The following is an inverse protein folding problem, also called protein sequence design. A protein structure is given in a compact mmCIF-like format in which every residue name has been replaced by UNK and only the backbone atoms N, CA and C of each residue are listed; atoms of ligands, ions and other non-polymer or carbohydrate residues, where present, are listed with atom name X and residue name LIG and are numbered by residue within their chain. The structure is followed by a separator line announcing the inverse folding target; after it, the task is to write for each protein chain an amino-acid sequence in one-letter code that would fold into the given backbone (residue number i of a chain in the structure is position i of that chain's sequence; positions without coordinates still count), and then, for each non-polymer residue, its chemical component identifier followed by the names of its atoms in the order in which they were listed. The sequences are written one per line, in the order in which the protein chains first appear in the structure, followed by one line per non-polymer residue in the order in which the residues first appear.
data_IF_360334051476
#
_entry.id   IF_360334051476
#
_cell.length_a   1.000
_cell.length_b   1.000
_cell.length_c   1.000
_cell.angle_alpha   90.00
_cell.angle_beta   90.00
_cell.angle_gamma   90.00
#
_symmetry.space_group_name_H-M   'P 1'
#
loop_
_entity.id
_entity.type
_entity.pdbx_description
1 polymer ?
#
# COMPACT_ATOMS: atom_id res chain seq x y z
N UNK A 1 17.56 -7.18 -14.15
CA UNK A 1 17.19 -6.29 -13.57
C UNK A 1 15.63 -6.00 -13.69
N UNK A 2 15.10 -6.09 -12.52
CA UNK A 2 13.81 -5.99 -12.39
C UNK A 2 13.79 -4.18 -12.62
N UNK A 3 12.44 -3.87 -13.18
CA UNK A 3 12.22 -2.74 -13.15
C UNK A 3 11.20 -1.74 -12.02
N UNK A 4 11.35 -0.45 -12.00
CA UNK A 4 10.97 -0.46 -10.41
C UNK A 4 8.80 -0.72 -10.21
N UNK A 5 8.94 -0.64 -11.43
CA UNK A 5 7.06 -0.95 -11.55
C UNK A 5 7.33 -2.59 -11.46
N UNK A 6 7.62 -3.38 -11.47
CA UNK A 6 7.52 -5.16 -12.13
C UNK A 6 7.91 -5.07 -10.21
N UNK A 7 8.93 -4.00 -9.65
CA UNK A 7 8.83 -4.33 -8.04
C UNK A 7 7.45 -4.21 -7.21
N UNK A 8 7.22 -2.65 -7.64
CA UNK A 8 5.99 -2.45 -6.86
C UNK A 8 4.93 -3.29 -7.30
N UNK A 9 5.07 -4.32 -8.51
CA UNK A 9 3.76 -4.78 -8.57
C UNK A 9 3.74 -6.47 -7.95
N UNK A 10 5.52 -6.81 -8.11
CA UNK A 10 5.41 -7.79 -6.65
C UNK A 10 4.86 -7.19 -5.47
N UNK A 11 5.24 -6.34 -5.07
CA UNK A 11 5.14 -5.80 -3.31
C UNK A 11 3.59 -5.70 -2.96
N UNK A 12 2.85 -5.35 -4.16
CA UNK A 12 1.08 -5.67 -4.17
C UNK A 12 0.35 -6.79 -4.30
N UNK A 13 1.04 -7.57 -4.89
CA UNK A 13 0.92 -9.11 -4.67
C UNK A 13 0.96 -9.90 -3.48
N UNK A 14 2.13 -9.59 -2.89
CA UNK A 14 2.69 -10.02 -0.90
C UNK A 14 1.96 -9.30 -0.33
N UNK A 15 1.43 -7.99 -0.76
CA UNK A 15 0.56 -7.37 0.63
C UNK A 15 -0.96 -7.90 0.16
N UNK A 16 -1.44 -7.85 -0.35
CA UNK A 16 -2.53 -8.43 -1.06
C UNK A 16 -3.02 -10.23 -0.21
N UNK A 17 -1.93 -11.27 -0.31
CA UNK A 17 -1.62 -12.25 0.16
C UNK A 17 -1.77 -12.08 2.10
N UNK A 18 -0.50 -11.21 1.91
CA UNK A 18 -0.81 -11.11 3.94
C UNK A 18 -1.72 -10.54 4.14
N UNK A 19 -2.55 -9.69 3.66
CA UNK A 19 -3.63 -9.18 4.56
C UNK A 19 -5.04 -9.88 4.75
N UNK A 20 -4.90 -10.39 3.28
CA UNK A 20 -6.30 -11.81 3.15
C UNK A 20 -6.14 -12.76 4.22
N UNK A 21 -4.81 -13.21 4.51
CA UNK A 21 -4.22 -14.01 5.40
C UNK A 21 -4.51 -13.60 6.86
N UNK A 22 -4.98 -12.35 7.09
CA UNK A 22 -5.33 -11.79 9.21
C UNK A 22 -6.56 -12.61 8.68
N UNK A 23 -6.63 -12.75 10.48
CA UNK A 23 -8.05 -12.95 10.83
C UNK A 23 -8.13 -11.62 11.55
N UNK A 24 -9.45 -11.32 11.44
CA UNK A 24 -9.97 -10.10 12.88
C UNK A 24 -9.00 -9.66 13.73
N UNK A 25 -8.74 -11.12 14.58
CA UNK A 25 -7.88 -10.97 16.04
C UNK A 25 -6.41 -10.25 15.72
N UNK A 26 -5.93 -11.17 14.92
CA UNK A 26 -4.84 -10.48 14.24
C UNK A 26 -4.48 -9.38 13.44
N UNK A 27 -5.62 -8.84 13.00
CA UNK A 27 -5.92 -7.14 13.13
C UNK A 27 -6.06 -6.38 13.67
N UNK A 28 -6.35 -6.67 15.15
CA UNK A 28 -6.20 -6.39 16.23
C UNK A 28 -5.18 -6.29 17.22
N UNK A 29 -4.27 -7.24 16.67
CA UNK A 29 -2.77 -7.51 17.49
C UNK A 29 -2.07 -5.87 17.22
N UNK A 30 -0.63 -5.69 17.96
CA UNK A 30 -0.04 -4.40 18.33
C UNK A 30 0.82 -4.11 17.12
N UNK A 31 1.26 -3.13 16.47
CA UNK A 31 1.69 -3.35 15.07
C UNK A 31 2.68 -2.21 15.24
N UNK A 32 4.30 -1.96 16.10
CA UNK A 32 5.12 -0.45 16.44
C UNK A 32 5.35 -0.24 15.49
N UNK A 33 4.93 1.00 14.51
CA UNK A 33 4.94 2.12 15.30
C UNK A 33 3.43 2.11 15.49
N UNK A 34 2.29 1.43 15.29
CA UNK A 34 0.79 1.82 14.99
C UNK A 34 0.65 1.27 16.30
N UNK A 35 -0.40 1.74 16.77
CA UNK A 35 -1.51 0.57 17.80
C UNK A 35 -2.12 -0.55 17.20
N UNK A 36 -1.98 -0.86 16.02
CA UNK A 36 -2.42 -2.59 15.53
C UNK A 36 -2.40 -2.29 13.84
N UNK A 37 -2.01 -3.63 13.34
CA UNK A 37 -2.03 -4.23 12.54
C UNK A 37 -3.10 -3.48 11.20
N UNK A 38 -4.09 -3.42 11.89
CA UNK A 38 -5.66 -2.42 11.42
C UNK A 38 -5.18 -0.95 10.86
N UNK A 39 -4.44 -0.38 11.92
CA UNK A 39 -4.26 0.83 12.17
C UNK A 39 -3.14 0.71 11.30
N UNK A 40 -1.88 0.13 11.11
CA UNK A 40 -0.82 0.54 10.16
C UNK A 40 -1.12 0.47 8.72
N UNK A 41 -2.40 -0.62 8.62
CA UNK A 41 -3.09 -0.56 7.26
C UNK A 41 -3.75 0.72 6.67
N UNK A 42 -4.39 1.37 7.80
CA UNK A 42 -5.34 2.83 7.60
C UNK A 42 -4.48 3.56 6.95
N UNK A 43 -3.29 4.12 7.99
CA UNK A 43 -2.03 4.63 7.96
C UNK A 43 -1.49 5.01 6.73
N UNK A 44 -1.52 3.37 6.03
CA UNK A 44 -0.79 3.19 4.95
C UNK A 44 -1.46 3.07 3.35
N UNK A 45 -2.88 3.12 3.96
CA UNK A 45 -3.65 3.19 2.42
C UNK A 45 -3.99 5.26 2.48
N UNK A 46 -4.05 6.11 3.36
CA UNK A 46 -3.81 6.98 3.61
C UNK A 46 -2.37 7.78 2.61
N UNK A 47 -0.61 7.27 3.17
CA UNK A 47 0.15 7.82 2.32
C UNK A 47 0.01 7.05 1.31
N UNK A 48 -0.67 6.16 0.89
CA UNK A 48 -0.57 5.27 -0.91
C UNK A 48 -1.38 6.81 -1.55
N UNK A 49 -2.52 7.02 -1.12
CA UNK A 49 -3.41 8.02 -1.81
C UNK A 49 -2.56 9.30 -1.89
N UNK A 50 -1.88 9.64 -0.53
CA UNK A 50 -1.05 11.49 -0.71
C UNK A 50 -0.43 10.91 -1.73
N UNK A 51 0.47 9.83 -2.25
CA UNK A 51 1.55 9.43 -3.20
C UNK A 51 0.73 9.52 -4.56
N UNK A 52 -0.17 8.65 -4.57
CA UNK A 52 -0.38 8.20 -6.17
C UNK A 52 -1.71 8.70 -6.16
N UNK A 53 -2.48 8.95 -5.69
CA UNK A 53 -4.25 9.25 -5.77
C UNK A 53 -4.35 11.24 -5.57
N UNK A 54 -3.46 11.95 -5.22
CA UNK A 54 -3.46 13.41 -4.86
C UNK A 54 -4.14 13.67 -3.79
N UNK A 55 -4.13 12.85 -3.02
CA UNK A 55 -4.60 12.80 -1.13
C UNK A 55 -5.49 12.81 -0.94
N UNK A 56 -6.65 11.97 -2.01
CA UNK A 56 -7.93 12.21 -2.21
C UNK A 56 -8.35 11.18 -1.14
N UNK A 57 -9.42 11.58 -0.38
CA UNK A 57 -10.03 10.54 1.05
C UNK A 57 -9.74 9.75 0.30
N UNK A 58 -9.44 8.66 1.68
CA UNK A 58 -9.87 7.43 1.22
C UNK A 58 -11.07 6.93 2.14
N UNK A 59 -12.23 6.32 1.33
CA UNK A 59 -13.26 5.27 2.54
C UNK A 59 -12.89 4.29 3.17
N UNK A 60 -13.50 4.93 4.46
CA UNK A 60 -13.84 3.81 5.39
C UNK A 60 -14.70 2.55 5.22
N UNK A 61 -13.92 1.62 4.64
CA UNK A 61 -14.74 0.56 4.12
C UNK A 61 -14.70 -0.80 5.31
N UNK A 62 -15.47 -2.01 5.73
CA UNK A 62 -15.67 -2.79 6.68
C UNK A 62 -14.08 -3.20 5.91
N UNK A 63 -13.30 -4.13 7.06
CA UNK A 63 -12.57 -4.77 7.13
C UNK A 63 -11.48 -6.18 5.93
N UNK A 64 -13.08 -6.13 5.52
CA UNK A 64 -12.45 -7.28 4.53
C UNK A 64 -12.59 -6.54 3.07
N UNK A 65 -12.48 -5.43 3.09
CA UNK A 65 -12.17 -5.22 1.97
C UNK A 65 -10.75 -4.35 1.83
N UNK A 66 -9.71 -4.24 3.12
CA UNK A 66 -8.36 -3.93 3.71
C UNK A 66 -7.54 -4.16 2.31
N UNK A 67 -7.55 -5.73 1.60
CA UNK A 67 -6.74 -5.79 0.89
C UNK A 67 -6.70 -5.44 -0.23
N UNK A 68 -8.36 -5.10 -0.57
CA UNK A 68 -8.35 -4.49 -2.19
C UNK A 68 -8.40 -3.05 -2.83
N UNK A 69 -8.72 -2.71 -0.97
CA UNK A 69 -7.92 -0.66 -1.07
C UNK A 69 -6.54 -1.14 -1.07
N UNK A 70 -5.55 -1.39 -0.14
CA UNK A 70 -4.34 -1.38 -0.59
C UNK A 70 -3.66 -1.77 -2.40
N UNK A 71 -4.70 -2.36 -3.10
CA UNK A 71 -4.31 -2.90 -4.16
C UNK A 71 -4.83 -1.89 -5.15
N UNK A 72 -6.02 -1.42 -4.81
CA UNK A 72 -6.64 -0.45 -6.13
C UNK A 72 -5.49 1.06 -5.81
N UNK A 73 -5.42 1.19 -4.68
CA UNK A 73 -4.51 2.24 -4.42
C UNK A 73 -3.01 2.26 -5.24
N UNK A 74 -2.50 1.70 -5.16
CA UNK A 74 -1.00 1.19 -5.41
C UNK A 74 -1.16 1.04 -7.10
N UNK A 75 -2.06 0.03 -7.23
CA UNK A 75 -1.92 0.14 -8.98
C UNK A 75 -2.92 1.55 -9.78
N UNK A 76 -3.45 1.95 -9.13
CA UNK A 76 -3.93 3.38 -9.56
C UNK A 76 -2.49 4.21 -9.48
N UNK A 77 -1.40 4.47 -8.20
CA UNK A 77 -0.52 5.34 -8.17
C UNK A 77 0.30 4.77 -9.43
N UNK A 78 0.83 3.19 -9.97
CA UNK A 78 1.00 2.77 -10.93
C UNK A 78 0.98 3.43 -11.84
N UNK A 79 -0.31 3.41 -12.63
CA UNK A 79 -1.15 3.95 -13.81
C UNK A 79 -0.73 5.47 -13.81
N UNK A 80 -1.15 6.13 -12.51
CA UNK A 80 -0.87 7.66 -12.89
C UNK A 80 0.64 7.91 -12.84
N UNK A 81 1.84 7.55 -12.55
CA UNK A 81 3.10 7.42 -12.77
C UNK A 81 3.35 7.37 -14.46
N UNK A 82 2.41 6.86 -15.01
CA UNK A 82 2.78 6.91 -16.40
C UNK A 82 2.91 7.99 -17.26
N UNK A 83 1.89 9.11 -16.81
CA UNK A 83 1.26 10.74 -17.31
C UNK A 83 2.68 11.41 -16.82
N UNK A 84 3.87 11.19 -15.60
CA UNK A 84 4.75 11.80 -15.70
C UNK A 84 5.84 11.84 -16.25
N UNK A 85 6.42 12.79 -16.44
CA UNK A 85 8.14 12.43 -17.14
C UNK A 85 8.74 11.67 -16.19
N UNK A 86 9.53 11.10 -16.72
CA UNK A 86 10.74 10.00 -16.08
C UNK A 86 11.20 9.70 -14.77
N UNK A 87 11.95 11.38 -14.35
CA UNK A 87 12.36 11.19 -12.99
C UNK A 87 11.10 11.32 -11.91
N UNK A 88 9.99 12.00 -12.23
CA UNK A 88 8.99 12.28 -11.47
C UNK A 88 8.20 10.27 -11.93
N UNK A 89 8.29 9.59 -12.40
CA UNK A 89 7.48 8.75 -12.70
C UNK A 89 8.21 7.51 -11.84
N UNK A 90 9.75 7.63 -11.83
CA UNK A 90 10.80 6.50 -11.01
C UNK A 90 10.45 6.98 -9.65
N UNK A 91 10.27 8.35 -9.17
CA UNK A 91 10.62 8.61 -7.29
C UNK A 91 9.25 8.25 -7.60
N UNK A 92 8.05 8.21 -8.06
CA UNK A 92 6.90 7.92 -7.40
C UNK A 92 6.83 6.74 -7.45
N UNK A 93 6.82 5.69 -8.16
CA UNK A 93 7.19 4.31 -8.46
C UNK A 93 8.01 3.84 -6.68
N UNK A 94 9.07 4.40 -6.68
CA UNK A 94 10.11 4.44 -5.61
C UNK A 94 9.23 4.46 -4.37
N UNK A 95 9.03 5.37 -4.23
CA UNK A 95 8.17 6.37 -2.72
C UNK A 95 7.02 4.85 -2.49
N UNK A 96 6.20 4.90 -3.66
CA UNK A 96 5.01 3.78 -3.04
C UNK A 96 5.56 2.27 -2.87
N UNK A 97 6.64 2.14 -3.71
CA UNK A 97 7.30 0.67 -3.30
C UNK A 97 8.05 0.31 -1.98
N UNK A 98 8.66 1.60 -1.63
CA UNK A 98 9.22 1.53 0.17
C UNK A 98 7.82 1.77 0.89
N UNK A 99 6.72 2.55 0.71
CA UNK A 99 5.59 2.05 1.25
C UNK A 99 5.35 0.86 1.87
N UNK A 100 4.90 0.41 0.33
CA UNK A 100 4.34 -0.69 0.17
C UNK A 100 5.31 -1.98 1.19
N UNK A 101 6.31 -2.00 1.09
CA UNK A 101 7.74 -2.37 1.72
C UNK A 101 7.57 -2.85 3.44
N UNK A 102 7.73 -1.47 4.00
CA UNK A 102 7.44 -0.69 5.13
C UNK A 102 5.71 -1.45 5.57
N UNK A 103 4.83 -1.50 4.54
CA UNK A 103 3.57 -1.83 5.33
C UNK A 103 3.92 -3.13 5.62
N UNK A 104 4.30 -4.40 4.74
CA UNK A 104 4.34 -5.54 4.71
C UNK A 104 5.31 -5.94 5.63
N UNK A 105 6.52 -5.62 6.15
CA UNK A 105 7.26 -5.74 7.11
C UNK A 105 6.68 -5.24 8.49
N UNK A 106 5.80 -4.19 8.61
CA UNK A 106 4.57 -4.38 9.50
C UNK A 106 3.29 -5.15 10.10
N UNK A 107 3.41 -5.72 9.12
CA UNK A 107 2.55 -6.82 8.77
C UNK A 107 3.10 -8.22 9.17
N UNK A 108 4.51 -8.33 9.31
CA UNK A 108 5.41 -9.36 8.91
C UNK A 108 5.01 -10.40 10.42
#
# INVERSE_FOLDING_TARGET
MTTAAAELETEVRRLRIRIISLTTAQLDEAAPPAASRRAAIREALTEFSQVGSEARPVPELADQNLADQVVVLLEHGLRSARTLPEPDRENRIDTLTEAAVRLRRTLA
#
